data_IF_947689907953
#
_entry.id   IF_947689907953
#
_cell.length_a   1.000
_cell.length_b   1.000
_cell.length_c   1.000
_cell.angle_alpha   90.00
_cell.angle_beta   90.00
_cell.angle_gamma   90.00
#
_symmetry.space_group_name_H-M   'P 1'
#
loop_
_entity.id
_entity.type
_entity.pdbx_description
1 polymer ?
#
# COMPACT_ATOMS: atom_id res chain seq x y z
N UNK A 1 36.36 -12.73 -61.60
CA UNK A 1 37.19 -12.00 -62.19
C UNK A 1 36.35 -11.02 -63.20
N UNK A 2 36.40 -9.51 -62.79
CA UNK A 2 35.58 -8.40 -63.45
C UNK A 2 34.27 -7.87 -63.35
N UNK A 3 33.90 -7.08 -62.67
CA UNK A 3 34.40 -5.49 -62.78
C UNK A 3 32.87 -5.14 -62.69
N UNK A 4 32.85 -4.04 -61.77
CA UNK A 4 31.58 -2.87 -61.55
C UNK A 4 32.03 -1.70 -62.69
N UNK A 5 30.91 -1.38 -62.59
CA UNK A 5 31.35 0.27 -62.84
C UNK A 5 29.97 1.54 -62.54
N UNK A 6 30.03 2.21 -61.28
CA UNK A 6 29.55 3.19 -61.23
C UNK A 6 29.26 4.07 -61.45
N UNK A 7 28.13 5.17 -62.36
CA UNK A 7 28.78 6.61 -61.46
C UNK A 7 27.48 7.32 -61.04
N UNK A 8 27.61 8.26 -60.65
CA UNK A 8 28.30 9.79 -59.70
C UNK A 8 27.61 10.31 -58.77
N UNK A 9 28.58 10.91 -58.11
CA UNK A 9 28.18 11.83 -56.92
C UNK A 9 27.61 13.10 -57.21
N UNK A 10 26.54 13.56 -56.81
CA UNK A 10 26.30 15.22 -56.92
C UNK A 10 26.03 15.71 -55.55
N UNK A 11 26.77 16.61 -55.10
CA UNK A 11 26.57 17.46 -53.91
C UNK A 11 25.67 18.74 -54.05
N UNK A 12 24.86 18.95 -52.92
CA UNK A 12 24.48 20.34 -53.16
C UNK A 12 24.08 20.65 -51.58
N UNK A 13 24.58 21.50 -50.86
CA UNK A 13 24.30 22.10 -49.42
C UNK A 13 22.74 22.71 -49.08
N UNK A 14 22.89 23.39 -48.20
CA UNK A 14 21.39 23.64 -47.13
C UNK A 14 21.56 24.71 -47.76
N UNK A 15 19.87 25.17 -47.60
CA UNK A 15 18.86 26.27 -47.84
C UNK A 15 18.49 27.01 -45.99
N UNK A 16 19.63 27.69 -45.40
CA UNK A 16 19.37 28.48 -44.51
C UNK A 16 18.52 29.45 -45.33
N UNK A 17 17.10 30.62 -44.47
CA UNK A 17 16.55 31.57 -44.53
C UNK A 17 16.15 31.80 -43.66
N UNK A 18 16.83 33.27 -42.76
CA UNK A 18 16.41 33.73 -41.86
C UNK A 18 15.13 35.03 -42.16
N UNK A 19 14.66 35.56 -41.51
CA UNK A 19 14.37 37.26 -41.85
C UNK A 19 12.78 37.35 -42.00
N UNK A 20 12.06 37.91 -40.74
CA UNK A 20 11.63 39.33 -40.75
C UNK A 20 10.08 39.02 -40.71
N UNK A 21 9.10 40.24 -39.66
CA UNK A 21 9.36 41.06 -39.02
C UNK A 21 8.25 41.53 -38.40
N UNK A 22 8.26 42.32 -36.90
CA UNK A 22 7.49 43.48 -37.05
C UNK A 22 6.29 43.49 -36.48
N UNK A 23 5.49 43.75 -35.40
CA UNK A 23 4.41 43.78 -34.59
C UNK A 23 3.99 44.51 -33.31
N UNK A 24 4.60 45.62 -32.96
CA UNK A 24 4.57 46.22 -31.67
C UNK A 24 3.31 46.96 -31.56
N UNK A 25 2.77 46.83 -30.94
CA UNK A 25 1.33 48.24 -30.02
C UNK A 25 1.04 47.56 -28.37
N UNK A 26 1.85 48.37 -27.44
CA UNK A 26 1.72 49.39 -26.57
C UNK A 26 0.93 49.02 -25.27
N UNK A 27 1.44 49.05 -23.98
CA UNK A 27 0.84 48.60 -22.74
C UNK A 27 -0.50 49.82 -22.39
N UNK A 28 -1.24 49.75 -21.91
CA UNK A 28 -2.10 50.23 -21.42
C UNK A 28 -2.15 50.59 -19.43
N UNK A 29 -1.79 51.02 -18.59
CA UNK A 29 -1.96 51.61 -17.13
C UNK A 29 -3.17 51.43 -17.36
N UNK A 30 -4.02 50.99 -15.66
CA UNK A 30 -4.99 52.18 -15.22
C UNK A 30 -5.87 51.93 -15.24
N UNK A 31 -7.08 51.39 -14.32
CA UNK A 31 -7.13 52.34 -13.21
C UNK A 31 -7.94 50.75 -11.89
N UNK A 32 -8.00 51.55 -10.72
CA UNK A 32 -8.38 50.48 -9.72
C UNK A 32 -9.51 50.89 -9.38
N UNK A 33 -10.56 50.51 -8.00
CA UNK A 33 -11.55 50.04 -7.30
C UNK A 33 -12.79 49.99 -7.81
N UNK A 34 -13.41 48.91 -7.01
CA UNK A 34 -13.56 48.90 -5.74
C UNK A 34 -14.92 47.43 -5.95
N UNK A 35 -14.79 47.42 -4.37
CA UNK A 35 -15.19 46.11 -3.63
C UNK A 35 -16.16 45.03 -4.04
N UNK A 36 -16.74 43.95 -3.92
CA UNK A 36 -18.08 43.18 -3.47
C UNK A 36 -17.35 41.50 -2.93
N UNK A 37 -17.92 41.88 -1.69
CA UNK A 37 -18.01 40.23 -0.64
C UNK A 37 -18.59 38.96 -1.57
N UNK A 38 -18.22 38.04 -1.57
CA UNK A 38 -18.44 37.40 -0.44
C UNK A 38 -17.17 36.27 -0.28
N UNK A 39 -17.10 36.25 0.58
CA UNK A 39 -16.14 35.01 1.61
C UNK A 39 -17.25 33.34 1.77
N UNK A 40 -16.75 32.71 1.08
CA UNK A 40 -17.41 31.25 0.89
C UNK A 40 -16.39 30.89 2.18
N UNK A 41 -17.38 31.19 3.63
CA UNK A 41 -16.76 30.60 4.60
C UNK A 41 -17.40 28.94 4.74
N UNK A 42 -15.85 27.94 4.88
CA UNK A 42 -16.20 26.25 5.45
C UNK A 42 -16.58 26.20 6.33
N UNK A 43 -18.02 25.91 6.24
CA UNK A 43 -18.68 25.25 7.83
C UNK A 43 -17.65 24.42 8.19
N UNK A 44 -17.33 24.61 9.56
CA UNK A 44 -16.44 24.28 10.91
C UNK A 44 -17.51 23.47 11.04
N UNK A 45 -17.76 22.01 10.88
CA UNK A 45 -19.02 21.53 11.54
C UNK A 45 -18.00 20.55 12.74
N UNK A 46 -18.61 20.43 14.22
CA UNK A 46 -18.17 19.65 15.54
C UNK A 46 -17.57 20.55 16.38
N UNK A 47 -17.70 21.35 17.24
CA UNK A 47 -17.35 21.51 18.38
C UNK A 47 -18.11 20.03 19.05
N UNK A 48 -17.03 19.36 19.16
CA UNK A 48 -16.98 18.21 20.02
C UNK A 48 -16.97 19.10 21.88
N UNK A 49 -18.08 18.53 22.55
CA UNK A 49 -17.62 18.61 23.67
C UNK A 49 -16.94 18.14 24.49
N UNK A 50 -15.75 19.53 25.10
CA UNK A 50 -14.55 18.29 25.65
C UNK A 50 -14.85 17.31 26.37
N UNK A 51 -14.28 16.45 26.90
CA UNK A 51 -14.97 15.18 27.70
C UNK A 51 -14.05 16.07 29.32
N UNK A 52 -15.05 16.07 30.11
CA UNK A 52 -14.88 16.63 31.42
C UNK A 52 -13.74 15.64 32.17
N UNK A 53 -13.05 16.30 32.80
CA UNK A 53 -11.56 15.35 33.43
C UNK A 53 -12.56 14.72 34.50
N UNK A 54 -12.42 13.25 34.48
CA UNK A 54 -13.19 12.23 35.35
C UNK A 54 -12.70 13.16 36.82
N UNK A 55 -13.98 12.85 37.35
CA UNK A 55 -13.92 13.36 38.83
C UNK A 55 -12.95 12.67 39.94
N UNK A 56 -12.14 13.23 40.27
CA UNK A 56 -10.99 12.45 40.96
C UNK A 56 -11.78 11.96 42.66
N UNK A 57 -12.40 10.81 42.64
CA UNK A 57 -12.98 10.92 43.78
C UNK A 57 -11.09 10.03 45.06
N UNK A 58 -11.61 10.89 46.05
CA UNK A 58 -10.02 10.46 46.57
C UNK A 58 -10.15 9.04 47.03
N UNK A 59 -8.57 8.83 47.22
CA UNK A 59 -8.75 7.03 47.35
C UNK A 59 -8.83 6.51 48.57
N UNK A 60 -8.76 7.25 49.94
CA UNK A 60 -9.66 6.95 51.06
C UNK A 60 -10.82 6.79 51.22
N UNK A 61 -11.65 6.88 49.88
CA UNK A 61 -12.92 6.82 49.55
C UNK A 61 -13.30 5.00 48.88
N UNK A 62 -11.88 4.91 48.03
CA UNK A 62 -12.07 3.98 47.56
C UNK A 62 -11.31 2.78 48.30
N UNK A 63 -10.64 2.83 49.42
CA UNK A 63 -10.20 2.15 50.11
C UNK A 63 -11.19 1.76 51.15
N UNK A 64 -11.89 2.55 51.72
CA UNK A 64 -13.13 2.67 52.54
C UNK A 64 -14.54 1.94 51.89
N UNK A 65 -14.71 1.80 50.70
CA UNK A 65 -15.37 1.41 49.85
C UNK A 65 -14.86 -0.18 49.64
N UNK A 66 -13.79 -0.49 49.38
CA UNK A 66 -13.37 -2.02 49.12
C UNK A 66 -13.31 -2.42 50.40
N UNK A 67 -13.25 -1.89 51.68
CA UNK A 67 -13.37 -2.30 53.17
C UNK A 67 -14.69 -2.83 53.17
N UNK A 68 -15.62 -2.20 52.81
CA UNK A 68 -16.97 -2.16 53.07
C UNK A 68 -17.52 -3.44 52.49
N UNK A 69 -16.98 -3.48 51.01
CA UNK A 69 -17.56 -4.47 50.60
C UNK A 69 -17.47 -5.80 50.77
N UNK A 70 -16.04 -5.76 51.57
CA UNK A 70 -15.27 -7.39 51.59
C UNK A 70 -16.42 -7.94 52.77
N UNK A 71 -16.00 -6.75 53.99
CA UNK A 71 -16.97 -6.49 54.94
C UNK A 71 -18.73 -7.53 54.95
N UNK A 72 -19.31 -6.70 54.16
CA UNK A 72 -20.22 -7.04 53.54
C UNK A 72 -20.96 -8.55 53.06
N UNK A 73 -19.29 -8.68 51.90
CA UNK A 73 -19.82 -10.07 51.22
C UNK A 73 -19.20 -10.66 52.14
N UNK A 74 -18.42 -11.48 53.11
CA UNK A 74 -18.21 -12.31 54.21
C UNK A 74 -19.04 -12.16 55.30
N UNK A 75 -20.18 -11.27 55.43
CA UNK A 75 -20.87 -11.15 56.70
C UNK A 75 -22.52 -11.83 55.72
N UNK A 76 -22.31 -11.50 54.58
CA UNK A 76 -23.77 -12.31 53.87
C UNK A 76 -23.20 -13.95 53.72
N UNK A 77 -22.26 -14.04 53.36
CA UNK A 77 -21.86 -15.58 52.92
C UNK A 77 -21.66 -16.37 54.37
N UNK A 78 -21.55 -16.01 55.83
CA UNK A 78 -21.30 -16.44 56.45
C UNK A 78 -23.33 -16.64 56.91
N UNK A 79 -23.87 -15.70 56.67
CA UNK A 79 -25.33 -15.83 57.03
C UNK A 79 -26.08 -16.73 56.02
N UNK A 80 -25.56 -16.65 54.98
CA UNK A 80 -26.03 -17.75 53.82
C UNK A 80 -26.08 -18.82 54.27
N UNK A 81 -24.40 -19.43 54.65
CA UNK A 81 -24.65 -21.13 55.18
C UNK A 81 -25.01 -21.42 56.58
N UNK A 82 -25.93 -20.09 57.63
CA UNK A 82 -26.46 -20.29 58.16
C UNK A 82 -28.07 -20.42 58.20
N UNK A 83 -28.29 -19.91 57.34
CA UNK A 83 -29.88 -19.47 56.66
C UNK A 83 -30.50 -20.34 55.51
N UNK A 84 -30.00 -21.39 55.85
CA UNK A 84 -30.70 -22.18 54.47
C UNK A 84 -30.46 -21.95 53.04
N UNK A 85 -29.03 -21.60 52.94
CA UNK A 85 -29.11 -20.67 51.16
C UNK A 85 -30.20 -20.19 50.72
N UNK A 86 -30.32 -19.07 51.51
CA UNK A 86 -31.38 -17.83 51.08
C UNK A 86 -30.56 -17.31 50.11
N UNK A 87 -31.41 -16.97 48.64
CA UNK A 87 -31.47 -16.28 47.51
C UNK A 87 -30.97 -14.96 48.09
N UNK A 88 -31.42 -14.11 49.43
CA UNK A 88 -31.12 -13.00 49.44
C UNK A 88 -29.27 -12.61 49.84
N UNK A 89 -29.10 -13.60 50.47
CA UNK A 89 -27.74 -13.50 50.97
C UNK A 89 -26.63 -13.62 49.52
N UNK A 90 -26.67 -14.28 49.17
CA UNK A 90 -26.65 -14.81 47.62
C UNK A 90 -26.64 -14.06 47.32
N UNK A 91 -27.64 -12.72 46.80
CA UNK A 91 -27.86 -11.38 45.74
C UNK A 91 -26.50 -10.41 46.13
N UNK A 92 -27.13 -10.23 48.13
CA UNK A 92 -25.58 -9.58 48.77
C UNK A 92 -24.40 -10.12 48.39
N UNK A 93 -24.22 -11.17 48.21
CA UNK A 93 -22.98 -11.83 48.29
C UNK A 93 -22.25 -11.33 46.72
N UNK A 94 -22.79 -11.63 45.96
CA UNK A 94 -22.57 -11.38 44.27
C UNK A 94 -22.35 -10.06 43.95
N UNK A 95 -23.23 -8.91 44.57
CA UNK A 95 -23.23 -7.54 44.36
C UNK A 95 -21.70 -6.98 45.26
N UNK A 96 -21.69 -7.84 46.20
CA UNK A 96 -20.19 -6.82 46.81
C UNK A 96 -19.20 -7.08 46.60
N UNK A 97 -19.13 -8.65 45.54
CA UNK A 97 -17.83 -8.92 44.60
C UNK A 97 -17.49 -8.07 43.76
N UNK A 98 -18.86 -8.23 43.08
CA UNK A 98 -19.03 -7.27 42.01
C UNK A 98 -17.91 -5.84 41.88
N UNK A 99 -19.06 -4.95 43.37
CA UNK A 99 -18.26 -3.72 44.14
C UNK A 99 -16.69 -3.76 44.64
N UNK A 100 -16.67 -4.75 45.08
CA UNK A 100 -15.04 -4.71 45.40
C UNK A 100 -14.34 -5.30 44.57
N UNK A 101 -14.62 -5.78 43.04
CA UNK A 101 -13.76 -5.92 41.72
C UNK A 101 -13.71 -4.42 40.98
N UNK A 102 -14.37 -3.96 41.64
CA UNK A 102 -14.19 -2.35 40.47
C UNK A 102 -13.95 -1.17 41.68
N UNK A 103 -14.12 -1.35 42.91
CA UNK A 103 -12.95 -0.56 43.41
C UNK A 103 -11.32 -1.20 43.70
N UNK A 104 -11.17 -2.21 43.61
CA UNK A 104 -9.92 -2.91 43.24
C UNK A 104 -9.26 -2.60 42.14
N UNK A 105 -9.74 -2.40 40.94
CA UNK A 105 -9.52 -1.77 39.47
C UNK A 105 -9.49 -0.35 39.67
N UNK A 106 -9.89 -0.07 40.09
CA UNK A 106 -9.74 2.05 40.50
C UNK A 106 -8.60 1.81 41.17
N UNK A 107 -7.92 1.21 41.94
CA UNK A 107 -6.93 1.31 42.86
C UNK A 107 -5.68 0.68 41.97
N UNK A 108 -5.96 -0.22 41.34
CA UNK A 108 -4.80 -0.87 40.70
C UNK A 108 -4.21 0.50 39.83
N UNK A 109 -5.39 0.90 38.88
CA UNK A 109 -5.63 2.06 37.89
C UNK A 109 -4.91 3.17 38.14
N UNK A 110 -5.00 3.38 39.70
CA UNK A 110 -3.81 4.66 40.22
C UNK A 110 -3.24 4.02 40.70
N UNK A 111 -2.39 3.09 40.78
CA UNK A 111 -0.87 2.67 41.70
C UNK A 111 0.09 2.35 40.39
N UNK A 112 -0.45 1.51 39.00
CA UNK A 112 -0.28 1.34 37.70
C UNK A 112 -1.02 2.01 37.08
N UNK A 113 -0.56 3.45 36.32
CA UNK A 113 -1.28 4.02 35.46
C UNK A 113 -1.37 3.00 34.25
N UNK A 114 -3.31 2.58 33.87
CA UNK A 114 -3.03 1.70 32.79
C UNK A 114 -2.28 1.93 31.58
N UNK A 115 -0.86 1.16 31.19
CA UNK A 115 -0.36 2.03 29.93
C UNK A 115 -1.25 2.05 28.83
N UNK A 116 -1.62 3.58 28.74
CA UNK A 116 -2.79 4.30 27.88
C UNK A 116 -2.18 3.05 26.54
N UNK A 117 -2.42 2.58 26.21
CA UNK A 117 -2.29 1.73 24.79
C UNK A 117 -2.89 2.96 24.08
N UNK A 118 -1.80 4.04 23.70
CA UNK A 118 -2.27 5.03 22.66
C UNK A 118 -2.38 3.70 21.35
N UNK A 119 -4.21 3.38 21.40
CA UNK A 119 -4.80 3.16 19.94
C UNK A 119 -4.88 4.28 18.96
N UNK A 120 -3.11 5.23 19.23
CA UNK A 120 -2.94 5.63 17.80
C UNK A 120 -3.23 4.42 16.22
N UNK A 121 -5.02 4.39 16.35
CA UNK A 121 -5.68 4.17 15.23
C UNK A 121 -5.22 5.74 14.39
N UNK A 122 -3.98 6.14 14.12
CA UNK A 122 -4.04 6.73 12.81
C UNK A 122 -3.64 6.13 11.94
N UNK A 123 -5.17 6.84 10.94
CA UNK A 123 -4.73 5.64 9.51
C UNK A 123 -3.71 7.06 9.01
N UNK A 124 -2.35 5.86 8.94
CA UNK A 124 -1.11 6.33 8.22
C UNK A 124 -1.82 6.64 6.86
N UNK A 125 -2.40 7.58 6.53
CA UNK A 125 -2.50 7.85 5.32
C UNK A 125 -1.40 8.48 4.73
N UNK A 126 -0.57 7.99 4.39
CA UNK A 126 1.22 8.20 3.84
C UNK A 126 0.83 9.79 3.59
N UNK A 127 2.15 9.89 4.74
CA UNK A 127 1.98 11.74 5.35
C UNK A 127 2.38 12.20 3.77
N UNK A 128 1.92 13.95 3.53
CA UNK A 128 1.71 14.89 1.98
C UNK A 128 3.18 14.36 1.27
N UNK A 129 4.27 13.82 1.94
CA UNK A 129 5.59 13.72 1.66
C UNK A 129 5.86 12.20 1.09
N UNK A 130 5.12 11.59 1.14
CA UNK A 130 4.83 10.05 0.76
C UNK A 130 3.89 10.34 -0.72
N UNK A 131 2.91 10.93 -0.82
CA UNK A 131 2.33 11.78 -1.41
C UNK A 131 2.94 12.96 -2.65
N UNK A 132 4.01 12.85 -2.58
CA UNK A 132 4.64 13.87 -3.10
C UNK A 132 4.48 14.12 -4.43
N UNK A 133 4.36 14.82 -5.37
CA UNK A 133 4.46 15.43 -7.04
C UNK A 133 6.15 14.50 -6.98
N UNK A 134 7.10 14.81 -6.36
CA UNK A 134 8.34 14.47 -6.36
C UNK A 134 8.57 12.92 -6.16
N UNK A 135 7.99 12.53 -5.18
CA UNK A 135 8.37 10.82 -5.49
C UNK A 135 7.30 9.76 -6.54
N UNK A 136 6.17 10.77 -6.56
CA UNK A 136 5.23 10.05 -7.38
C UNK A 136 5.97 10.35 -9.23
N UNK A 137 6.64 10.98 -8.75
CA UNK A 137 7.25 11.56 -10.49
C UNK A 137 8.66 10.76 -10.55
N UNK A 138 9.34 10.43 -9.26
CA UNK A 138 10.83 9.66 -9.06
C UNK A 138 9.97 7.72 -9.35
N UNK A 139 8.51 7.67 -8.87
CA UNK A 139 8.42 6.47 -9.40
C UNK A 139 7.95 6.06 -10.90
N UNK A 140 7.48 7.05 -11.31
CA UNK A 140 7.46 7.50 -12.68
C UNK A 140 8.35 7.04 -13.76
N UNK A 141 9.27 8.29 -13.34
CA UNK A 141 11.09 7.87 -13.90
C UNK A 141 11.52 7.05 -13.06
N UNK A 142 11.19 5.71 -12.81
CA UNK A 142 11.44 4.71 -12.70
C UNK A 142 10.76 3.38 -13.61
N UNK A 143 9.64 4.36 -14.44
CA UNK A 143 8.73 3.02 -14.66
C UNK A 143 9.76 2.59 -15.76
N UNK A 144 9.60 1.02 -15.92
CA UNK A 144 9.74 -0.01 -16.02
C UNK A 144 9.43 -0.31 -17.18
N UNK A 145 10.06 -0.66 -18.60
CA UNK A 145 9.06 -1.04 -19.99
C UNK A 145 9.78 -1.99 -20.36
N UNK A 146 8.90 -3.11 -20.77
CA UNK A 146 9.36 -4.47 -21.23
C UNK A 146 8.95 -4.26 -23.38
N UNK A 147 10.53 -4.82 -23.56
CA UNK A 147 9.95 -4.41 -24.93
C UNK A 147 10.81 -5.91 -25.53
N UNK A 148 10.33 -6.35 -26.82
CA UNK A 148 10.84 -7.77 -27.01
C UNK A 148 10.68 -7.72 -28.78
N UNK A 149 11.74 -8.37 -29.25
CA UNK A 149 12.02 -9.14 -30.55
C UNK A 149 11.74 -9.85 -30.80
N UNK A 150 12.04 -10.22 -32.15
CA UNK A 150 12.06 -12.04 -32.69
C UNK A 150 13.02 -12.97 -32.02
N UNK A 151 13.75 -12.75 -31.17
CA UNK A 151 15.01 -13.25 -30.46
C UNK A 151 14.76 -12.99 -28.82
N UNK A 152 14.53 -12.03 -28.31
CA UNK A 152 14.30 -11.78 -26.73
C UNK A 152 13.88 -10.95 -26.26
N UNK A 153 13.45 -10.78 -25.00
CA UNK A 153 12.40 -10.29 -24.01
C UNK A 153 13.24 -9.31 -23.31
N UNK A 154 13.04 -8.14 -23.52
CA UNK A 154 14.18 -7.22 -22.32
C UNK A 154 13.33 -6.33 -21.75
N UNK A 155 14.05 -5.61 -19.97
CA UNK A 155 13.50 -4.34 -19.54
C UNK A 155 13.97 -2.74 -19.56
N UNK A 156 13.42 -2.26 -19.95
CA UNK A 156 14.19 -0.78 -20.21
C UNK A 156 13.74 -0.41 -19.12
N UNK A 157 14.90 0.77 -18.88
CA UNK A 157 14.71 1.59 -17.37
C UNK A 157 15.50 3.07 -17.85
N UNK A 158 14.41 3.69 -17.69
CA UNK A 158 14.88 5.45 -18.54
C UNK A 158 15.54 5.55 -20.08
N UNK A 159 14.99 3.92 -20.75
CA UNK A 159 15.85 3.94 -22.25
C UNK A 159 16.80 3.56 -22.05
N UNK A 160 16.84 2.75 -21.14
CA UNK A 160 18.51 1.77 -20.95
C UNK A 160 18.20 0.38 -20.75
N UNK A 161 18.87 -0.69 -21.83
CA UNK A 161 18.39 -1.75 -21.49
C UNK A 161 18.96 -2.62 -20.09
N UNK A 162 18.17 -3.03 -19.40
CA UNK A 162 18.72 -3.41 -18.03
C UNK A 162 18.71 -4.98 -18.34
N UNK A 163 18.17 -5.87 -18.27
CA UNK A 163 18.03 -7.47 -18.57
C UNK A 163 17.32 -8.15 -19.63
N UNK A 164 17.37 -8.74 -20.16
CA UNK A 164 16.35 -9.84 -21.09
C UNK A 164 17.35 -11.01 -21.31
N UNK A 165 16.50 -12.19 -22.05
CA UNK A 165 16.10 -13.17 -21.79
C UNK A 165 15.84 -13.62 -23.49
N UNK A 166 16.52 -14.86 -23.91
CA UNK A 166 16.03 -14.84 -25.31
C UNK A 166 14.58 -15.99 -25.03
N UNK A 167 13.89 -16.13 -25.96
CA UNK A 167 12.78 -16.64 -25.74
C UNK A 167 13.12 -18.64 -25.97
N UNK A 168 13.60 -18.79 -26.74
CA UNK A 168 14.39 -19.94 -26.51
C UNK A 168 14.75 -20.36 -25.06
N UNK A 169 15.11 -19.29 -24.40
CA UNK A 169 16.04 -19.71 -22.82
C UNK A 169 14.86 -19.73 -21.56
N UNK A 170 13.41 -19.01 -21.95
CA UNK A 170 12.50 -19.23 -20.66
C UNK A 170 11.97 -20.44 -20.74
N UNK A 171 12.09 -20.63 -19.44
CA UNK A 171 11.82 -22.27 -18.65
C UNK A 171 10.49 -22.07 -17.67
N UNK A 172 10.13 -20.75 -17.21
CA UNK A 172 9.47 -20.52 -16.44
C UNK A 172 8.89 -19.28 -16.41
N UNK A 173 7.74 -19.08 -16.03
CA UNK A 173 7.21 -17.61 -15.32
C UNK A 173 6.04 -18.05 -14.80
N UNK A 174 6.33 -17.29 -13.85
CA UNK A 174 6.18 -16.83 -12.35
C UNK A 174 5.76 -15.50 -11.82
N UNK A 175 4.71 -15.14 -11.31
CA UNK A 175 4.27 -14.53 -10.38
C UNK A 175 4.39 -14.27 -9.08
N UNK A 176 5.12 -12.75 -8.67
CA UNK A 176 5.28 -12.97 -7.09
C UNK A 176 4.56 -11.75 -6.86
N UNK A 177 4.21 -11.84 -5.25
CA UNK A 177 3.65 -10.45 -4.94
C UNK A 177 4.67 -10.80 -3.64
N UNK A 178 5.42 -10.01 -3.44
CA UNK A 178 5.61 -9.84 -2.09
C UNK A 178 5.26 -8.98 -0.43
N UNK A 179 5.16 -9.17 0.42
CA UNK A 179 5.07 -8.55 1.57
C UNK A 179 5.14 -6.98 1.14
N UNK A 180 4.60 -6.11 1.30
CA UNK A 180 4.80 -4.27 1.43
C UNK A 180 3.84 -4.09 1.90
N UNK A 181 3.91 -2.42 1.99
CA UNK A 181 2.63 -1.72 2.45
C UNK A 181 1.91 -2.00 0.97
N UNK A 182 2.37 -1.69 -0.01
CA UNK A 182 1.25 -2.23 -1.35
C UNK A 182 1.68 -3.37 -1.66
N UNK A 183 0.59 -4.35 -2.19
CA UNK A 183 1.22 -5.83 -2.73
C UNK A 183 1.30 -5.35 -4.26
N UNK A 184 2.61 -5.35 -4.87
CA UNK A 184 2.97 -5.25 -6.15
C UNK A 184 3.49 -6.55 -7.05
N UNK A 185 2.66 -7.32 -7.48
CA UNK A 185 2.54 -7.93 -8.45
C UNK A 185 3.92 -7.90 -9.18
N UNK A 186 5.01 -9.15 -9.30
CA UNK A 186 6.44 -9.05 -10.13
C UNK A 186 5.82 -10.08 -11.38
N UNK A 187 6.37 -9.90 -12.50
CA UNK A 187 6.09 -11.37 -13.35
C UNK A 187 7.71 -10.96 -13.77
N UNK A 188 8.39 -13.01 -13.25
CA UNK A 188 9.51 -13.27 -13.03
C UNK A 188 9.50 -14.75 -14.72
N UNK A 189 10.29 -13.80 -15.61
CA UNK A 189 10.41 -14.71 -16.72
C UNK A 189 12.12 -15.12 -16.56
N UNK A 190 11.78 -16.73 -15.84
CA UNK A 190 13.43 -17.21 -15.97
C UNK A 190 13.89 -18.30 -16.04
N UNK A 191 15.19 -18.76 -16.93
CA UNK A 191 15.73 -19.38 -17.90
C UNK A 191 17.10 -19.61 -17.82
N UNK A 192 17.83 -20.30 -18.32
CA UNK A 192 19.16 -21.01 -18.39
C UNK A 192 19.55 -21.06 -19.39
N UNK A 193 21.01 -20.44 -18.87
CA UNK A 193 22.07 -19.88 -20.36
C UNK A 193 22.97 -20.34 -20.26
N UNK A 194 24.51 -20.67 -20.84
CA UNK A 194 25.26 -21.34 -20.65
C UNK A 194 26.10 -20.35 -19.76
N UNK A 195 25.70 -19.12 -19.33
CA UNK A 195 26.50 -18.44 -18.18
C UNK A 195 25.92 -18.64 -16.83
N UNK A 196 25.01 -19.27 -17.06
CA UNK A 196 24.17 -19.68 -15.64
C UNK A 196 22.67 -19.43 -16.06
N UNK A 197 21.81 -19.39 -14.58
CA UNK A 197 20.57 -18.80 -14.45
C UNK A 197 20.17 -17.37 -14.63
N UNK A 198 19.07 -17.15 -15.86
CA UNK A 198 19.27 -15.64 -16.08
C UNK A 198 17.27 -15.40 -16.19
N UNK A 199 16.94 -14.58 -15.25
CA UNK A 199 15.93 -14.01 -15.18
C UNK A 199 15.54 -12.34 -15.45
N UNK A 200 14.24 -12.47 -15.94
CA UNK A 200 13.84 -10.78 -16.66
C UNK A 200 12.81 -10.78 -15.76
N UNK A 201 12.72 -9.27 -14.64
CA UNK A 201 11.46 -8.98 -14.00
C UNK A 201 11.10 -7.64 -14.26
N UNK A 202 9.85 -8.10 -14.64
CA UNK A 202 8.83 -7.16 -15.09
C UNK A 202 7.68 -6.66 -13.93
N UNK A 203 7.51 -5.52 -13.62
CA UNK A 203 6.62 -5.11 -12.71
C UNK A 203 4.83 -5.02 -13.42
N UNK A 204 3.83 -5.51 -12.68
CA UNK A 204 2.75 -5.60 -13.07
C UNK A 204 1.72 -4.34 -13.90
N UNK A 205 2.41 -2.96 -13.74
CA UNK A 205 2.51 -1.62 -14.14
C UNK A 205 3.65 -1.22 -15.58
N UNK A 206 3.90 -2.30 -15.62
CA UNK A 206 4.91 -2.25 -16.85
C UNK A 206 4.93 -1.74 -17.98
N UNK A 207 5.26 -0.80 -18.70
CA UNK A 207 4.65 -0.28 -20.08
C UNK A 207 4.80 -1.83 -21.11
N UNK A 208 3.80 -2.34 -21.90
CA UNK A 208 4.52 -3.77 -22.38
C UNK A 208 4.29 -4.93 -22.30
N UNK A 209 3.99 -4.71 -20.86
CA UNK A 209 3.41 -6.30 -20.60
C UNK A 209 2.12 -6.75 -20.31
N UNK A 210 1.17 -6.22 -21.05
CA UNK A 210 0.27 -6.05 -22.23
C UNK A 210 0.54 -7.54 -23.36
N UNK A 211 1.39 -6.79 -24.00
CA UNK A 211 1.47 -7.30 -25.12
C UNK A 211 3.15 -8.27 -25.34
N UNK A 212 3.37 -8.12 -24.10
CA UNK A 212 4.04 -9.29 -23.68
C UNK A 212 3.40 -11.11 -23.60
N UNK A 213 2.43 -10.53 -22.54
CA UNK A 213 1.58 -11.43 -22.29
C UNK A 213 0.94 -12.12 -23.88
N UNK A 214 0.50 -11.62 -24.77
CA UNK A 214 -0.21 -12.04 -26.17
C UNK A 214 1.00 -12.24 -26.87
N UNK A 215 2.30 -12.18 -26.81
CA UNK A 215 3.30 -12.52 -27.73
C UNK A 215 3.88 -14.07 -26.93
N UNK A 216 3.55 -14.34 -25.40
CA UNK A 216 3.93 -15.35 -24.82
C UNK A 216 2.92 -16.99 -25.00
N UNK A 217 1.62 -16.37 -25.50
CA UNK A 217 0.39 -17.24 -25.93
C UNK A 217 1.48 -18.28 -27.27
N UNK A 218 1.49 -16.86 -28.06
CA UNK A 218 2.13 -17.77 -29.36
C UNK A 218 3.47 -17.87 -29.53
N UNK A 219 4.26 -17.61 -28.68
CA UNK A 219 6.10 -17.54 -28.29
C UNK A 219 5.99 -19.27 -27.51
N UNK A 220 5.61 -19.00 -26.26
CA UNK A 220 5.65 -20.07 -25.26
C UNK A 220 4.71 -21.39 -25.40
N UNK A 221 5.40 -22.63 -26.04
CA UNK A 221 4.42 -24.11 -25.85
C UNK A 221 3.81 -24.14 -24.72
N UNK A 222 2.20 -24.44 -24.82
CA UNK A 222 1.44 -24.53 -23.54
C UNK A 222 1.43 -23.37 -22.78
N UNK A 223 1.60 -22.45 -23.20
CA UNK A 223 1.26 -21.23 -22.31
C UNK A 223 -0.10 -20.76 -22.51
N UNK A 224 -0.84 -20.81 -23.50
CA UNK A 224 -1.97 -20.91 -23.52
C UNK A 224 -3.15 -21.81 -23.52
N UNK A 225 -3.40 -22.01 -21.98
CA UNK A 225 -3.92 -23.27 -20.87
C UNK A 225 -4.83 -22.04 -20.45
N UNK A 226 -6.01 -22.39 -20.16
CA UNK A 226 -7.12 -22.42 -19.00
C UNK A 226 -6.47 -22.00 -17.70
N UNK A 227 -5.67 -23.68 -17.80
CA UNK A 227 -5.13 -23.76 -15.82
C UNK A 227 -4.15 -22.34 -15.86
N UNK A 228 -3.30 -21.90 -16.80
CA UNK A 228 -2.36 -21.28 -16.94
C UNK A 228 -3.25 -19.67 -16.86
N UNK A 229 -4.29 -19.24 -17.00
CA UNK A 229 -4.94 -17.84 -17.13
C UNK A 229 -5.51 -17.96 -15.40
N UNK A 230 -6.37 -19.82 -14.82
CA UNK A 230 -6.61 -19.36 -13.80
C UNK A 230 -5.65 -19.06 -12.87
N UNK A 231 -4.51 -19.33 -12.70
CA UNK A 231 -3.14 -19.24 -11.89
C UNK A 231 -3.31 -17.57 -11.89
N UNK A 232 -3.20 -16.94 -12.83
CA UNK A 232 -3.17 -15.12 -13.07
C UNK A 232 -3.76 -14.76 -12.64
N UNK A 233 -5.02 -15.05 -12.78
CA UNK A 233 -6.34 -14.39 -12.01
C UNK A 233 -6.61 -14.36 -10.61
N UNK A 234 -6.08 -15.91 -10.07
CA UNK A 234 -6.02 -16.45 -8.44
C UNK A 234 -4.27 -15.07 -8.05
N UNK A 235 -3.54 -15.37 -8.86
CA UNK A 235 -2.58 -14.56 -8.67
C UNK A 235 -2.85 -12.89 -8.74
N UNK A 236 -3.94 -12.56 -9.17
CA UNK A 236 -3.73 -10.87 -9.61
C UNK A 236 -4.86 -10.80 -8.35
N UNK A 237 -5.71 -12.06 -7.33
CA UNK A 237 -6.94 -11.67 -6.28
C UNK A 237 -5.42 -11.84 -5.06
N UNK A 238 -4.37 -12.04 -4.97
CA UNK A 238 -3.65 -12.72 -3.78
C UNK A 238 -3.14 -11.39 -3.39
N UNK A 239 -2.67 -11.63 -1.64
CA UNK A 239 -2.25 -10.20 -1.10
C UNK A 239 -0.87 -10.93 -1.03
N UNK A 240 -0.09 -11.77 -1.25
CA UNK A 240 0.97 -12.03 -1.10
C UNK A 240 1.46 -13.89 -1.76
N UNK A 241 2.21 -14.12 -2.14
CA UNK A 241 2.75 -15.51 -2.65
C UNK A 241 3.55 -15.42 -3.66
N UNK A 242 3.79 -16.70 -4.13
CA UNK A 242 4.52 -17.20 -5.77
C UNK A 242 3.37 -17.97 -6.17
N UNK A 243 3.09 -17.65 -7.32
CA UNK A 243 2.43 -18.32 -8.23
C UNK A 243 3.37 -19.06 -9.69
N UNK A 244 2.93 -19.80 -9.90
CA UNK A 244 3.93 -20.45 -11.13
C UNK A 244 3.33 -20.62 -12.16
N UNK A 245 3.21 -19.83 -13.15
CA UNK A 245 2.28 -19.31 -13.95
C UNK A 245 2.30 -20.99 -15.59
N UNK A 246 3.41 -21.14 -15.68
CA UNK A 246 3.94 -21.67 -16.49
C UNK A 246 5.42 -22.42 -16.46
N UNK A 247 5.44 -23.83 -17.40
CA UNK A 247 6.59 -24.08 -16.99
C UNK A 247 6.89 -24.96 -18.20
N UNK A 248 8.42 -24.85 -18.90
CA UNK A 248 8.71 -25.75 -20.52
C UNK A 248 8.08 -26.85 -20.30
N UNK A 249 7.41 -27.31 -21.04
CA UNK A 249 7.11 -28.57 -21.24
C UNK A 249 8.07 -29.82 -21.61
N UNK A 250 8.95 -30.35 -20.56
CA UNK A 250 9.73 -32.06 -20.93
C UNK A 250 9.80 -32.05 -22.67
N UNK A 251 10.91 -31.80 -23.48
CA UNK A 251 10.88 -32.03 -24.56
C UNK A 251 11.00 -34.16 -24.60
#
# INVERSE_FOLDING_TARGET
MYQDPRPPRASRAPHRQENYAAGSRRPRRGLPCGPFLHSRDPLSMSDQPDPRPPREVPVLFSLLGLVAALAAGLWAGIHYMSNDASLFYGLIAGLSFGAAFAFGQQIKNRLVPPKVRKTDWRVQAPGAAELSPAKHAAQQARAISVEFDDEEIHTMVRGARREGIAWNEVREVTIRISEGSVPQPQWILAGQTAEGSKSVLVPNDAEGLEALMEAMKQRLPGYDDERNYETVITAMSAMEGSFHVWSRPAA
#
